data_IF_555305937865
#
_entry.id   IF_555305937865
#
_cell.length_a   1.000
_cell.length_b   1.000
_cell.length_c   1.000
_cell.angle_alpha   90.00
_cell.angle_beta   90.00
_cell.angle_gamma   90.00
#
_symmetry.space_group_name_H-M   'P 1'
#
loop_
_entity.id
_entity.type
_entity.pdbx_description
1 polymer ?
#
# COMPACT_ATOMS: atom_id res chain seq x y z
N UNK A 1 20.41 -2.01 -14.41
CA UNK A 1 20.19 -3.36 -13.16
C UNK A 1 21.20 -3.39 -12.49
N UNK A 2 22.50 -3.78 -12.67
CA UNK A 2 23.30 -3.95 -11.71
C UNK A 2 23.87 -3.40 -10.21
N UNK A 3 23.44 -1.78 -10.48
CA UNK A 3 23.73 -1.02 -9.58
C UNK A 3 22.92 -1.12 -8.33
N UNK A 4 21.33 -1.94 -8.66
CA UNK A 4 20.03 -2.22 -7.80
C UNK A 4 20.46 -3.39 -7.25
N UNK A 5 21.01 -4.46 -7.85
CA UNK A 5 21.63 -5.99 -7.41
C UNK A 5 22.44 -5.26 -6.31
N UNK A 6 23.82 -4.49 -6.61
CA UNK A 6 24.82 -4.45 -5.80
C UNK A 6 24.15 -3.56 -4.08
N UNK A 7 22.94 -2.99 -4.49
CA UNK A 7 22.28 -2.18 -3.27
C UNK A 7 21.30 -2.86 -2.82
N UNK A 8 20.84 -4.06 -3.34
CA UNK A 8 20.28 -4.85 -2.25
C UNK A 8 21.01 -5.76 -1.99
N UNK A 9 22.27 -6.46 -2.18
CA UNK A 9 23.34 -7.41 -1.45
C UNK A 9 23.63 -6.37 0.21
N UNK A 10 24.35 -4.98 -0.29
CA UNK A 10 24.59 -4.43 0.75
C UNK A 10 23.39 -4.27 2.09
N UNK A 11 21.85 -3.97 1.36
CA UNK A 11 20.88 -3.69 2.15
C UNK A 11 20.92 -5.18 3.05
N UNK A 12 20.85 -6.06 2.48
CA UNK A 12 21.04 -7.03 3.55
C UNK A 12 22.27 -7.51 4.17
N UNK A 13 23.24 -7.22 4.04
CA UNK A 13 24.32 -6.88 5.09
C UNK A 13 24.01 -6.39 6.26
N UNK A 14 22.91 -4.69 5.84
CA UNK A 14 22.40 -3.84 6.73
C UNK A 14 21.29 -4.40 7.36
N UNK A 15 20.63 -5.24 6.98
CA UNK A 15 19.19 -6.37 7.42
C UNK A 15 19.74 -7.48 8.60
N UNK A 16 21.00 -8.27 8.31
CA UNK A 16 21.47 -9.11 9.00
C UNK A 16 22.13 -8.26 10.28
N UNK A 17 22.74 -7.45 10.24
CA UNK A 17 23.45 -6.26 11.37
C UNK A 17 22.22 -5.66 12.33
N UNK A 18 20.74 -5.33 11.55
CA UNK A 18 20.08 -4.89 12.28
C UNK A 18 19.39 -6.15 13.21
N UNK A 19 18.92 -7.41 12.79
CA UNK A 19 18.48 -8.61 13.24
C UNK A 19 19.80 -8.95 14.42
N UNK A 20 20.90 -8.92 14.25
CA UNK A 20 21.55 -9.17 15.23
C UNK A 20 21.55 -8.07 16.42
N UNK A 21 21.49 -6.86 15.98
CA UNK A 21 21.66 -5.70 16.92
C UNK A 21 20.80 -5.87 17.81
N UNK A 22 19.60 -6.11 17.28
CA UNK A 22 18.26 -6.05 18.06
C UNK A 22 18.17 -7.29 18.70
N UNK A 23 19.00 -8.40 18.43
CA UNK A 23 18.72 -9.52 19.52
C UNK A 23 17.34 -10.25 18.76
N UNK A 24 17.35 -9.69 17.66
CA UNK A 24 15.63 -10.59 17.23
C UNK A 24 16.07 -12.52 16.34
N UNK A 25 17.44 -12.09 16.33
CA UNK A 25 17.94 -13.38 15.49
C UNK A 25 19.71 -13.24 15.33
N UNK A 26 19.63 -14.81 15.37
CA UNK A 26 21.42 -14.60 15.94
C UNK A 26 21.38 -15.37 14.49
N UNK A 27 21.59 -14.38 13.35
CA UNK A 27 22.15 -14.88 11.98
C UNK A 27 23.56 -14.60 11.73
N UNK A 28 24.31 -15.81 11.29
CA UNK A 28 26.01 -15.75 11.05
C UNK A 28 26.28 -14.92 9.64
N UNK A 29 26.68 -14.50 9.38
CA UNK A 29 27.38 -13.66 8.16
C UNK A 29 28.39 -15.08 7.28
N UNK A 30 27.30 -15.53 6.00
CA UNK A 30 27.30 -16.51 5.50
C UNK A 30 27.34 -15.97 4.17
N UNK A 31 27.76 -16.41 2.64
CA UNK A 31 27.04 -16.55 1.44
C UNK A 31 25.99 -17.30 1.20
N UNK A 32 25.29 -18.16 2.06
CA UNK A 32 23.97 -18.10 2.15
C UNK A 32 22.99 -17.63 2.70
N UNK A 33 23.54 -17.22 4.05
CA UNK A 33 22.74 -16.28 4.60
C UNK A 33 22.34 -14.53 3.70
N UNK A 34 23.41 -13.83 3.87
CA UNK A 34 23.08 -13.06 2.55
C UNK A 34 22.37 -12.80 1.04
N UNK A 35 22.47 -14.42 0.28
CA UNK A 35 21.88 -14.33 0.07
C UNK A 35 20.38 -15.00 -0.20
N UNK A 36 20.09 -15.47 1.17
CA UNK A 36 18.82 -15.82 1.35
C UNK A 36 18.00 -14.52 1.90
N UNK A 37 18.51 -13.51 2.35
CA UNK A 37 18.29 -12.21 3.32
C UNK A 37 17.61 -11.33 1.56
N UNK A 38 19.14 -11.03 0.37
CA UNK A 38 18.63 -10.29 -0.63
C UNK A 38 17.37 -11.12 -0.95
N UNK A 39 17.30 -12.55 -1.15
CA UNK A 39 15.57 -12.81 -2.39
C UNK A 39 14.67 -12.61 -1.20
N UNK A 40 14.67 -12.97 0.17
CA UNK A 40 13.44 -12.08 0.93
C UNK A 40 13.37 -10.74 0.75
N UNK A 41 14.17 -10.06 0.01
CA UNK A 41 14.05 -8.56 0.36
C UNK A 41 13.43 -8.25 -1.16
N UNK A 42 13.60 -8.54 -2.31
CA UNK A 42 13.17 -8.65 -3.87
C UNK A 42 11.81 -8.97 -3.73
N UNK A 43 11.83 -10.12 -3.00
CA UNK A 43 10.00 -10.53 -2.73
C UNK A 43 9.11 -9.77 -2.37
N UNK A 44 9.85 -9.39 -1.05
CA UNK A 44 8.83 -8.32 0.29
C UNK A 44 9.05 -6.98 -0.97
N UNK A 45 9.91 -6.63 -1.46
CA UNK A 45 10.03 -5.67 -2.57
C UNK A 45 8.84 -6.00 -3.51
N UNK A 46 8.48 -7.16 -4.31
CA UNK A 46 7.62 -6.98 -5.05
C UNK A 46 6.14 -7.61 -4.28
N UNK A 47 6.09 -7.92 -3.12
CA UNK A 47 4.89 -7.97 -2.73
C UNK A 47 4.55 -6.49 -2.24
N UNK A 48 5.25 -5.63 -1.66
CA UNK A 48 4.91 -3.96 -1.74
C UNK A 48 4.36 -3.13 -2.27
N UNK A 49 4.89 -3.66 -3.89
CA UNK A 49 4.74 -2.85 -5.18
C UNK A 49 3.23 -3.72 -5.82
N UNK A 50 2.86 -5.05 -5.37
CA UNK A 50 1.91 -5.21 -5.89
C UNK A 50 0.60 -4.40 -4.80
N UNK A 51 0.61 -5.00 -3.53
CA UNK A 51 -0.16 -4.27 -2.33
C UNK A 51 -0.44 -3.13 -2.60
N UNK A 52 0.65 -2.16 -2.94
CA UNK A 52 0.40 -0.92 -2.86
C UNK A 52 -0.57 -0.15 -4.48
N UNK A 53 0.04 -1.41 -5.17
CA UNK A 53 -0.59 -0.91 -6.83
C UNK A 53 -2.65 -1.11 -6.14
N UNK A 54 -2.81 -2.65 -5.43
CA UNK A 54 -4.04 -2.91 -5.32
C UNK A 54 -4.94 -1.75 -3.86
N UNK A 55 -4.19 -1.83 -3.04
CA UNK A 55 -4.47 -0.37 -2.37
C UNK A 55 -4.84 1.47 -3.22
N UNK A 56 -4.01 1.23 -4.01
CA UNK A 56 -4.50 2.15 -4.83
C UNK A 56 -5.64 2.44 -5.56
N UNK A 57 -6.18 1.29 -5.95
CA UNK A 57 -6.84 1.02 -6.98
C UNK A 57 -8.70 0.64 -5.69
N UNK A 58 -8.44 0.20 -4.45
CA UNK A 58 -9.42 0.48 -3.64
C UNK A 58 -9.17 2.10 -3.55
N UNK A 59 -8.66 2.91 -3.15
CA UNK A 59 -8.54 4.05 -2.33
C UNK A 59 -9.46 4.85 -3.84
N UNK A 60 -8.98 4.72 -4.90
CA UNK A 60 -9.37 5.28 -5.69
C UNK A 60 -11.35 4.94 -6.09
N UNK A 61 -11.25 3.58 -6.08
CA UNK A 61 -13.15 3.38 -5.81
C UNK A 61 -13.57 3.48 -4.96
N UNK A 62 -13.15 3.55 -3.52
CA UNK A 62 -13.70 4.07 -2.48
C UNK A 62 -13.89 5.37 -1.80
N UNK A 63 -12.45 6.23 -2.27
CA UNK A 63 -12.22 7.44 -1.90
C UNK A 63 -12.66 8.41 -3.07
N UNK A 64 -11.86 8.34 -3.91
CA UNK A 64 -11.74 9.35 -5.03
C UNK A 64 -12.64 9.03 -5.66
N UNK A 65 -13.75 8.36 -5.66
CA UNK A 65 -14.85 7.90 -6.89
C UNK A 65 -16.12 8.67 -6.24
N UNK A 66 -16.33 8.53 -5.08
CA UNK A 66 -17.31 9.13 -4.41
C UNK A 66 -17.29 10.74 -4.35
N UNK A 67 -15.99 10.95 -3.73
CA UNK A 67 -16.01 12.56 -3.90
C UNK A 67 -15.86 13.11 -5.55
N UNK A 68 -15.99 12.59 -6.22
CA UNK A 68 -16.27 13.07 -7.78
C UNK A 68 -17.50 12.86 -8.04
N UNK A 69 -17.99 12.31 -7.49
CA UNK A 69 -19.63 11.48 -7.92
C UNK A 69 -20.01 13.09 -6.94
N UNK A 70 -20.09 13.09 -5.97
CA UNK A 70 -20.40 14.31 -4.61
C UNK A 70 -19.90 15.90 -5.59
N UNK A 71 -18.70 15.65 -5.99
CA UNK A 71 -18.53 17.32 -6.64
C UNK A 71 -19.81 17.36 -7.86
N UNK A 72 -19.70 16.18 -8.67
CA UNK A 72 -20.61 16.47 -10.29
C UNK A 72 -21.56 16.78 -9.97
N UNK A 73 -22.59 16.54 -8.62
CA UNK A 73 -23.85 16.49 -7.88
C UNK A 73 -24.10 17.73 -7.53
N UNK A 74 -23.18 18.37 -6.93
CA UNK A 74 -22.90 19.34 -6.22
C UNK A 74 -22.93 20.95 -7.28
N UNK A 75 -21.87 20.31 -8.60
CA UNK A 75 -22.83 20.95 -9.89
C UNK A 75 -23.08 21.56 -10.73
N UNK A 76 -24.06 20.39 -10.55
CA UNK A 76 -25.73 20.00 -10.93
C UNK A 76 -26.26 20.77 -10.39
N UNK A 77 -26.33 20.35 -8.97
CA UNK A 77 -27.37 20.92 -7.96
C UNK A 77 -27.26 22.73 -8.17
N UNK A 78 -25.98 23.12 -8.40
CA UNK A 78 -25.65 24.45 -8.62
C UNK A 78 -26.77 25.33 -9.85
N UNK A 79 -26.30 24.47 -10.83
CA UNK A 79 -27.25 24.71 -12.31
C UNK A 79 -28.62 24.93 -12.13
N UNK A 80 -28.84 23.70 -11.40
CA UNK A 80 -30.37 23.53 -12.02
C UNK A 80 -31.15 23.76 -10.53
N UNK A 81 -30.71 24.94 -9.39
CA UNK A 81 -31.54 24.80 -8.07
C UNK A 81 -32.11 24.12 -6.97
N UNK A 82 -31.94 22.47 -7.78
CA UNK A 82 -32.53 21.70 -7.24
C UNK A 82 -32.07 21.81 -5.67
N UNK A 83 -32.22 21.61 -4.46
CA UNK A 83 -32.06 21.25 -3.05
C UNK A 83 -30.79 20.14 -2.81
N UNK A 84 -29.71 20.09 -2.42
CA UNK A 84 -28.46 19.10 -2.46
C UNK A 84 -29.22 18.37 -1.15
N UNK A 85 -29.69 17.15 -1.85
CA UNK A 85 -30.32 16.17 -0.61
C UNK A 85 -28.93 15.49 -0.20
N UNK A 86 -28.68 15.73 0.94
CA UNK A 86 -27.00 14.99 1.47
C UNK A 86 -27.71 13.48 1.89
N UNK A 87 -26.98 12.85 0.75
CA UNK A 87 -27.12 11.37 0.48
C UNK A 87 -27.56 10.59 1.66
N UNK A 88 -28.37 10.12 1.86
CA UNK A 88 -29.03 9.09 3.22
C UNK A 88 -27.35 8.03 3.38
N UNK A 89 -26.78 8.19 4.32
CA UNK A 89 -25.47 7.51 4.72
C UNK A 89 -25.79 6.20 4.99
N UNK A 90 -26.92 5.92 4.65
CA UNK A 90 -27.23 4.59 5.01
C UNK A 90 -27.01 3.09 4.30
N UNK A 91 -26.76 3.69 2.99
CA UNK A 91 -25.72 2.81 2.33
C UNK A 91 -24.14 2.79 2.50
N UNK A 92 -23.63 3.18 3.29
CA UNK A 92 -22.56 3.17 3.81
C UNK A 92 -22.41 2.42 4.59
N UNK A 93 -23.36 2.16 5.89
CA UNK A 93 -23.86 1.62 7.10
C UNK A 93 -24.14 -0.23 6.73
N UNK A 94 -24.82 0.16 5.63
CA UNK A 94 -25.08 -1.26 4.82
C UNK A 94 -24.31 -1.99 4.20
N UNK A 95 -23.12 -1.22 3.36
CA UNK A 95 -22.00 -1.69 3.10
C UNK A 95 -20.80 -2.53 4.37
N UNK A 96 -20.82 -1.92 4.91
CA UNK A 96 -20.02 -1.83 6.38
C UNK A 96 -20.42 -3.03 6.94
N UNK A 97 -21.95 -3.87 6.67
CA UNK A 97 -22.56 -4.80 7.50
C UNK A 97 -21.85 -6.05 6.78
N UNK A 98 -21.67 -6.39 5.49
CA UNK A 98 -20.86 -7.36 4.50
C UNK A 98 -19.60 -7.87 4.93
N UNK A 99 -19.04 -7.15 5.49
CA UNK A 99 -17.45 -7.24 6.45
C UNK A 99 -17.52 -7.47 7.54
#
# INVERSE_FOLDING_TARGET
>A
MFIRLILVIALSFFVIYGLNYLDLADVGYSFQTVAITAVTLIVLGLLYRVFTKFLKVILFVFVFLPLVAFGIYYIYSFFTGTPMELFDMDWIGRGAQWF
#
